data_IF_582564577813
#
_entry.id   IF_582564577813
#
_cell.length_a   1.000
_cell.length_b   1.000
_cell.length_c   1.000
_cell.angle_alpha   90.00
_cell.angle_beta   90.00
_cell.angle_gamma   90.00
#
_symmetry.space_group_name_H-M   'P 1'
#
loop_
_entity.id
_entity.type
_entity.pdbx_description
1 polymer ?
#
# COMPACT_ATOMS: atom_id res chain seq x y z
N UNK A 1 0.24 14.49 -17.72
CA UNK A 1 0.94 14.25 -16.56
C UNK A 1 1.02 12.90 -16.39
N UNK A 2 2.06 12.47 -16.82
CA UNK A 2 3.01 11.23 -16.14
C UNK A 2 2.97 11.41 -14.46
N UNK A 3 1.82 10.56 -13.77
CA UNK A 3 1.93 10.72 -12.34
C UNK A 3 2.49 9.63 -11.68
N UNK A 4 3.87 10.26 -11.64
CA UNK A 4 4.86 9.03 -10.90
C UNK A 4 4.74 9.44 -9.69
N UNK A 5 4.16 8.19 -8.76
CA UNK A 5 3.91 8.06 -7.29
C UNK A 5 5.24 7.90 -6.64
N UNK A 6 5.11 9.23 -5.78
CA UNK A 6 6.14 10.50 -4.89
C UNK A 6 6.54 8.73 -3.67
N UNK A 7 7.55 8.48 -3.39
CA UNK A 7 7.79 7.95 -2.36
C UNK A 7 8.70 8.29 -1.71
N UNK A 8 8.24 8.25 -0.58
CA UNK A 8 9.40 9.03 0.69
C UNK A 8 10.14 7.67 1.81
N UNK A 9 11.12 7.78 2.00
CA UNK A 9 12.25 7.18 2.70
C UNK A 9 11.04 7.71 4.52
N UNK A 10 10.98 7.14 5.12
CA UNK A 10 10.63 6.78 6.48
C UNK A 10 11.72 6.22 7.34
N UNK A 11 12.52 5.46 6.96
CA UNK A 11 13.24 4.79 7.82
C UNK A 11 14.21 5.48 8.65
N UNK A 12 14.19 4.78 9.77
CA UNK A 12 15.44 5.76 10.90
C UNK A 12 16.71 5.41 10.34
N UNK A 13 17.93 6.25 10.80
CA UNK A 13 19.27 6.08 10.13
C UNK A 13 20.19 6.49 11.42
N UNK A 14 20.94 5.89 11.78
CA UNK A 14 21.94 6.59 12.44
C UNK A 14 23.14 7.41 11.70
N UNK A 15 24.07 8.18 12.20
CA UNK A 15 24.68 8.90 11.33
C UNK A 15 25.67 7.95 10.37
N UNK A 16 26.27 6.68 10.98
CA UNK A 16 27.03 5.82 10.26
C UNK A 16 25.94 4.74 9.47
N UNK A 17 24.44 4.85 9.06
CA UNK A 17 23.79 4.13 8.25
C UNK A 17 23.26 4.97 7.09
N UNK A 18 23.65 6.08 7.51
CA UNK A 18 23.17 7.07 6.31
C UNK A 18 23.07 6.55 4.54
N UNK A 19 23.95 5.72 4.29
CA UNK A 19 23.92 4.76 2.99
C UNK A 19 23.42 3.54 2.61
N UNK A 20 22.73 3.40 3.98
CA UNK A 20 21.57 1.88 3.74
C UNK A 20 20.45 1.96 2.95
N UNK A 21 19.92 0.94 2.10
CA UNK A 21 18.83 0.98 1.60
C UNK A 21 17.76 1.04 2.47
N UNK A 22 16.78 1.93 2.51
CA UNK A 22 15.23 1.86 3.05
C UNK A 22 14.85 1.08 3.44
N UNK A 23 13.94 0.43 4.96
CA UNK A 23 13.53 -0.57 5.79
C UNK A 23 11.80 -0.16 5.25
N UNK A 24 11.64 1.59 5.08
CA UNK A 24 10.27 1.52 5.66
C UNK A 24 9.94 3.13 4.17
N UNK A 25 9.30 2.69 3.11
CA UNK A 25 8.48 3.80 2.17
C UNK A 25 7.35 4.06 2.25
N UNK A 26 6.82 4.94 2.27
CA UNK A 26 5.54 5.61 2.53
C UNK A 26 5.21 6.28 1.12
N UNK A 27 3.63 6.17 0.37
CA UNK A 27 3.15 7.30 -0.71
C UNK A 27 1.78 7.78 -0.19
N UNK A 28 1.28 8.60 -1.00
CA UNK A 28 0.42 9.49 -1.29
C UNK A 28 -0.05 9.18 -2.56
N UNK A 29 -1.14 8.53 -2.61
CA UNK A 29 -1.95 8.29 -3.57
C UNK A 29 -3.55 8.77 -3.68
N UNK A 30 -2.99 10.03 -3.94
CA UNK A 30 -4.79 10.48 -4.18
C UNK A 30 -4.90 10.99 -2.82
N UNK A 31 -5.74 10.54 -1.76
CA UNK A 31 -6.05 10.72 -0.48
C UNK A 31 -6.23 9.44 0.22
N UNK A 32 -4.90 8.51 -0.32
CA UNK A 32 -4.87 7.09 0.48
C UNK A 32 -3.46 7.03 0.74
N UNK A 33 -3.00 6.89 1.79
CA UNK A 33 -1.70 6.54 2.26
C UNK A 33 -1.19 5.05 2.70
N UNK A 34 -0.38 4.93 1.41
CA UNK A 34 0.26 3.32 2.03
C UNK A 34 1.69 3.68 2.54
N UNK A 35 2.55 1.86 2.67
CA UNK A 35 3.32 2.09 3.58
C UNK A 35 4.24 0.37 2.95
N UNK A 36 5.13 0.67 2.43
CA UNK A 36 5.86 -0.47 2.66
C UNK A 36 7.02 -0.49 3.05
N UNK A 37 6.76 -1.84 4.02
CA UNK A 37 8.10 -1.65 5.30
C UNK A 37 8.82 -3.42 5.02
N UNK A 38 9.75 -3.51 5.65
CA UNK A 38 10.12 -4.90 6.18
C UNK A 38 9.62 -5.18 7.21
N UNK A 39 9.36 -6.36 7.01
CA UNK A 39 8.38 -7.39 8.51
C UNK A 39 9.49 -7.51 9.35
N UNK A 40 9.41 -7.73 10.53
CA UNK A 40 10.38 -7.16 12.13
C UNK A 40 10.78 -8.94 12.51
N UNK A 41 9.84 -9.97 11.92
CA UNK A 41 9.72 -11.16 12.27
C UNK A 41 10.66 -12.57 10.87
N UNK A 42 10.57 -12.14 9.71
CA UNK A 42 11.36 -12.62 8.50
C UNK A 42 11.54 -11.71 7.04
N UNK A 43 12.70 -12.47 6.55
CA UNK A 43 13.07 -11.87 5.48
C UNK A 43 11.64 -11.40 4.72
N UNK A 44 11.81 -10.37 4.36
CA UNK A 44 10.41 -10.11 2.82
C UNK A 44 9.78 -8.47 3.63
N UNK A 45 8.96 -7.94 2.36
CA UNK A 45 8.30 -6.60 2.98
C UNK A 45 7.20 -7.12 2.82
N UNK A 46 6.24 -5.96 3.22
CA UNK A 46 4.86 -5.91 3.70
C UNK A 46 4.17 -4.64 2.93
N UNK A 47 3.01 -4.56 2.84
CA UNK A 47 2.00 -3.74 2.52
C UNK A 47 0.80 -3.03 3.37
N UNK A 48 1.31 -2.12 3.79
CA UNK A 48 -0.13 -1.57 4.81
C UNK A 48 -0.66 -0.07 4.73
N UNK A 49 -2.08 -0.55 4.94
CA UNK A 49 -2.62 0.94 4.88
C UNK A 49 -3.93 0.85 5.64
N UNK A 50 -3.74 1.90 6.77
CA UNK A 50 -4.62 2.28 7.65
C UNK A 50 -6.08 2.90 7.15
N UNK A 51 -5.90 3.37 5.99
CA UNK A 51 -7.27 3.97 5.11
C UNK A 51 -8.00 2.46 4.45
N UNK A 52 -7.80 1.29 4.48
CA UNK A 52 -8.00 0.64 3.35
C UNK A 52 -7.99 -0.65 4.21
N UNK A 53 -8.13 -0.85 5.47
CA UNK A 53 -7.74 -1.73 6.26
C UNK A 53 -6.63 -2.61 5.96
N UNK A 54 -5.70 -2.35 5.31
CA UNK A 54 -4.18 -3.39 4.99
C UNK A 54 -3.73 -3.19 5.98
N UNK A 55 -3.39 -4.69 7.31
CA UNK A 55 -3.14 -4.30 8.47
C UNK A 55 -1.39 -4.81 8.02
N UNK A 56 -1.14 -6.34 7.51
CA UNK A 56 -0.15 -6.39 6.42
C UNK A 56 -0.32 -7.86 5.80
N UNK A 57 -0.34 -7.22 4.42
CA UNK A 57 -0.47 -7.72 2.99
C UNK A 57 1.03 -8.30 2.74
N UNK A 58 2.07 -9.44 2.48
CA UNK A 58 2.82 -10.02 1.79
C UNK A 58 3.13 -9.15 0.61
N UNK A 59 4.22 -8.81 0.53
CA UNK A 59 4.78 -8.84 -0.91
C UNK A 59 5.88 -9.71 -1.22
N UNK A 60 6.07 -10.34 -2.35
CA UNK A 60 6.60 -11.89 -2.67
C UNK A 60 8.10 -11.72 -3.31
N UNK A 61 8.56 -10.38 -3.34
CA UNK A 61 9.93 -9.70 -3.72
C UNK A 61 11.27 -9.11 -2.86
N UNK A 62 12.24 -9.59 -3.05
CA UNK A 62 12.80 -8.80 -1.75
C UNK A 62 13.29 -7.56 -2.17
N UNK A 63 13.54 -7.20 -3.89
CA UNK A 63 14.01 -6.40 -4.60
C UNK A 63 12.35 -4.91 -4.23
N UNK A 64 13.46 -3.95 -3.50
CA UNK A 64 12.55 -2.72 -3.26
C UNK A 64 11.55 -2.03 -4.70
N UNK A 65 12.18 -2.29 -6.14
CA UNK A 65 11.75 -1.46 -6.92
C UNK A 65 9.87 -3.02 -7.39
N UNK A 66 10.55 -3.78 -6.94
CA UNK A 66 9.47 -4.75 -7.11
C UNK A 66 8.57 -4.89 -6.10
N UNK A 67 8.64 -4.67 -5.46
CA UNK A 67 7.77 -4.28 -4.12
C UNK A 67 6.87 -3.10 -4.39
N UNK A 68 7.37 -2.38 -4.69
CA UNK A 68 6.58 -0.75 -4.93
C UNK A 68 5.65 -1.34 -6.07
N UNK A 69 5.84 -1.81 -7.18
CA UNK A 69 5.43 -2.18 -7.94
C UNK A 69 3.96 -3.43 -7.17
N UNK A 70 4.24 -4.39 -6.77
CA UNK A 70 3.25 -5.17 -6.41
C UNK A 70 2.50 -4.70 -5.24
N UNK A 71 3.19 -3.43 -4.50
CA UNK A 71 2.32 -2.51 -3.40
C UNK A 71 0.55 -2.15 -4.09
N UNK A 72 1.64 -1.60 -5.31
CA UNK A 72 0.27 -0.83 -6.48
C UNK A 72 -0.41 -1.86 -7.29
N UNK A 73 -0.46 -2.97 -7.56
CA UNK A 73 -1.17 -3.90 -8.18
C UNK A 73 -1.98 -4.33 -6.95
N UNK A 74 -1.62 -4.60 -5.60
CA UNK A 74 -2.72 -5.26 -4.74
C UNK A 74 -3.34 -4.26 -4.31
N UNK A 75 -2.93 -2.53 -4.03
CA UNK A 75 -3.90 -1.82 -3.62
C UNK A 75 -5.08 -1.66 -4.80
N UNK A 76 -4.57 -1.52 -6.13
CA UNK A 76 -5.72 -1.55 -7.03
C UNK A 76 -6.63 -2.50 -7.09
N UNK A 77 -6.07 -3.72 -6.65
CA UNK A 77 -7.20 -4.73 -6.72
C UNK A 77 -7.98 -4.64 -5.14
N UNK A 78 -6.91 -4.11 -4.00
CA UNK A 78 -7.77 -3.66 -2.63
C UNK A 78 -9.08 -2.48 -3.14
N UNK A 79 -8.77 -1.70 -3.76
CA UNK A 79 -9.72 -0.57 -4.45
C UNK A 79 -10.84 -0.94 -5.19
N UNK A 80 -10.85 -2.12 -6.52
CA UNK A 80 -11.32 -2.45 -7.15
C UNK A 80 -12.58 -3.13 -6.60
N UNK A 81 -12.45 -4.61 -5.53
CA UNK A 81 -12.58 -5.18 -4.38
C UNK A 81 -13.68 -3.90 -3.46
N UNK A 82 -13.23 -2.94 -3.06
CA UNK A 82 -14.22 -2.36 -2.10
C UNK A 82 -15.19 -1.28 -2.84
N UNK A 83 -14.75 -0.79 -4.21
CA UNK A 83 -15.54 -0.36 -5.00
C UNK A 83 -17.34 -0.85 -5.17
N UNK A 84 -16.79 -2.51 -5.76
CA UNK A 84 -17.54 -3.43 -6.08
C UNK A 84 -18.25 -3.30 -4.98
N UNK A 85 -18.04 -3.62 -3.72
CA UNK A 85 -18.92 -4.14 -2.34
C UNK A 85 -19.75 -2.83 -2.24
N UNK A 86 -19.39 -2.21 -2.42
CA UNK A 86 -19.74 -0.53 -2.14
C UNK A 86 -21.16 -0.24 -2.90
N UNK A 87 -20.85 -0.47 -4.64
CA UNK A 87 -21.96 -0.86 -5.30
C UNK A 87 -22.82 -1.52 -5.50
N UNK A 88 -22.81 -2.94 -4.87
CA UNK A 88 -23.60 -4.15 -5.01
C UNK A 88 -24.86 -3.20 -3.00
N UNK A 89 -24.00 -2.90 -2.22
CA UNK A 89 -24.52 -1.85 -1.10
C UNK A 89 -25.42 -1.44 -1.80
N UNK A 90 -25.39 0.10 -2.30
CA UNK A 90 -25.65 1.13 -2.98
C UNK A 90 -27.11 0.25 -3.83
N UNK A 91 -27.00 -0.45 -4.97
CA UNK A 91 -28.00 -1.38 -4.86
C UNK A 91 -29.12 -1.62 -4.42
N UNK A 92 -28.64 -2.76 -3.33
CA UNK A 92 -29.43 -3.34 -2.56
C UNK A 92 -30.39 -2.08 -1.53
N UNK A 93 -29.89 -0.95 -1.52
CA UNK A 93 -30.44 0.59 -0.68
C UNK A 93 -31.65 0.91 -1.52
N UNK A 94 -31.01 0.88 -3.06
CA UNK A 94 -32.22 1.42 -3.98
C UNK A 94 -33.34 1.02 -3.90
N UNK A 95 -33.08 -0.68 -4.59
CA UNK A 95 -34.12 -1.60 -4.65
C UNK A 95 -35.04 -1.59 -3.22
N UNK A 96 -34.78 -1.28 -1.78
CA UNK A 96 -35.81 -0.76 -0.60
C UNK A 96 -36.03 0.08 -0.88
N UNK A 97 -35.79 1.31 -1.87
CA UNK A 97 -36.53 2.99 -1.50
C UNK A 97 -37.74 2.62 -2.68
N UNK A 98 -37.20 1.89 -4.08
CA UNK A 98 -38.37 1.87 -4.63
C UNK A 98 -39.63 1.38 -4.31
#
# INVERSE_FOLDING_TARGET
MEKNIIWKDKSSYSRAQREQAPSILTATIGKIDITVHRHIFYKGWVLSSRKLDIKTEPLDFENLEDCKKQALEKVTTFLERKIKEYQDAQSTIKNVLD
#
